data_IF_806238237328
#
_entry.id   IF_806238237328
#
_cell.length_a   1.000
_cell.length_b   1.000
_cell.length_c   1.000
_cell.angle_alpha   90.00
_cell.angle_beta   90.00
_cell.angle_gamma   90.00
#
_symmetry.space_group_name_H-M   'P 1'
#
loop_
_entity.id
_entity.type
_entity.pdbx_description
1 polymer ?
2 non-polymer ?
3 non-polymer ?
4 water ?
#
# COMPACT_ATOMS: atom_id res chain seq x y z
N UNK A 1 -6.47 1.95 15.70
CA UNK A 1 -5.59 2.61 14.65
C UNK A 1 -6.22 2.53 13.28
N UNK A 2 -5.45 2.85 12.25
CA UNK A 2 -6.01 2.88 10.90
C UNK A 2 -4.94 2.61 9.87
N UNK A 3 -5.39 2.16 8.70
CA UNK A 3 -4.60 2.27 7.47
C UNK A 3 -5.23 3.44 6.75
N UNK A 4 -4.40 4.37 6.28
CA UNK A 4 -4.97 5.51 5.58
C UNK A 4 -3.99 6.04 4.56
N UNK A 5 -4.49 6.87 3.66
CA UNK A 5 -3.68 7.26 2.48
C UNK A 5 -3.71 8.74 2.18
N UNK A 6 -2.76 9.16 1.34
CA UNK A 6 -2.68 10.55 0.87
C UNK A 6 -2.39 10.48 -0.60
N UNK A 7 -3.01 11.42 -1.32
CA UNK A 7 -2.80 11.58 -2.77
C UNK A 7 -2.02 12.88 -3.01
N UNK A 8 -0.94 12.83 -3.79
CA UNK A 8 -0.08 14.02 -3.93
C UNK A 8 -0.74 15.10 -4.75
N UNK A 9 -1.33 14.71 -5.88
CA UNK A 9 -2.08 15.67 -6.69
C UNK A 9 -3.33 15.06 -7.31
N UNK A 10 -4.46 15.60 -6.84
CA UNK A 10 -5.88 15.36 -7.11
C UNK A 10 -6.30 15.49 -8.54
N UNK A 11 -5.58 16.34 -9.26
CA UNK A 11 -6.03 16.75 -10.61
C UNK A 11 -4.95 16.32 -11.57
N UNK A 12 -5.33 15.50 -12.54
CA UNK A 12 -4.34 14.90 -13.44
C UNK A 12 -4.77 14.92 -14.89
N UNK A 13 -3.78 15.04 -15.77
CA UNK A 13 -4.00 14.97 -17.20
C UNK A 13 -3.40 13.63 -17.69
N UNK A 14 -3.74 13.21 -18.90
CA UNK A 14 -3.17 11.98 -19.43
C UNK A 14 -1.65 12.16 -19.47
N UNK A 15 -0.96 11.12 -18.99
CA UNK A 15 0.50 11.09 -18.93
C UNK A 15 1.01 11.53 -17.58
N UNK A 16 0.18 12.18 -16.77
CA UNK A 16 0.66 12.61 -15.44
C UNK A 16 0.84 11.39 -14.54
N UNK A 17 1.66 11.56 -13.49
CA UNK A 17 1.84 10.50 -12.50
C UNK A 17 1.15 10.98 -11.23
N UNK A 18 0.49 10.06 -10.53
CA UNK A 18 -0.15 10.40 -9.27
C UNK A 18 0.24 9.30 -8.28
N UNK A 19 0.61 9.72 -7.07
CA UNK A 19 1.11 8.77 -6.07
C UNK A 19 0.17 8.61 -4.88
N UNK A 20 -0.16 7.36 -4.55
CA UNK A 20 -0.86 7.02 -3.33
C UNK A 20 0.20 6.68 -2.28
N UNK A 21 0.31 7.51 -1.24
CA UNK A 21 1.16 7.19 -0.12
C UNK A 21 0.28 6.47 0.91
N UNK A 22 0.75 5.30 1.38
CA UNK A 22 -0.06 4.46 2.28
C UNK A 22 0.58 4.51 3.64
N UNK A 23 -0.20 4.95 4.62
CA UNK A 23 0.25 5.11 6.01
C UNK A 23 -0.44 4.14 6.95
N UNK A 24 0.21 3.85 8.08
CA UNK A 24 -0.50 3.27 9.20
C UNK A 24 -0.50 4.34 10.31
N UNK A 25 -1.46 4.25 11.23
CA UNK A 25 -1.47 5.18 12.36
C UNK A 25 -1.95 4.41 13.60
N UNK A 26 -1.26 4.59 14.72
CA UNK A 26 -1.66 3.98 16.00
C UNK A 26 -1.76 2.45 15.88
N UNK A 27 -0.83 1.86 15.12
CA UNK A 27 -0.76 0.41 15.04
C UNK A 27 0.35 -0.02 15.97
N UNK A 28 -0.03 -0.46 17.18
CA UNK A 28 0.97 -0.71 18.20
C UNK A 28 2.04 -1.74 17.81
N UNK A 29 3.32 -1.38 17.99
CA UNK A 29 4.45 -2.32 17.79
C UNK A 29 4.42 -2.95 16.39
N UNK A 30 4.01 -2.13 15.42
CA UNK A 30 3.89 -2.55 14.02
C UNK A 30 5.15 -3.21 13.45
N UNK A 31 4.97 -4.40 12.88
CA UNK A 31 6.11 -5.15 12.34
C UNK A 31 5.97 -5.56 10.86
N UNK A 32 4.82 -5.31 10.25
CA UNK A 32 4.67 -5.71 8.87
C UNK A 32 3.24 -5.66 8.37
N UNK A 33 3.10 -5.70 7.06
CA UNK A 33 1.74 -5.64 6.45
C UNK A 33 1.69 -6.47 5.20
N UNK A 34 0.48 -6.75 4.76
CA UNK A 34 0.23 -7.22 3.39
C UNK A 34 -1.04 -6.53 2.92
N UNK A 35 -1.01 -6.05 1.67
CA UNK A 35 -2.17 -5.35 1.07
C UNK A 35 -2.61 -6.01 -0.22
N UNK A 36 -3.93 -6.02 -0.45
CA UNK A 36 -4.50 -6.35 -1.75
C UNK A 36 -5.26 -5.10 -2.19
N UNK A 37 -4.84 -4.51 -3.30
CA UNK A 37 -5.36 -3.19 -3.78
C UNK A 37 -5.87 -3.28 -5.20
N UNK A 38 -7.08 -2.77 -5.43
CA UNK A 38 -7.65 -2.83 -6.77
C UNK A 38 -7.61 -1.45 -7.37
N UNK A 39 -7.34 -1.37 -8.67
CA UNK A 39 -7.39 -0.08 -9.36
C UNK A 39 -8.04 -0.32 -10.71
N UNK A 40 -8.43 0.78 -11.36
CA UNK A 40 -9.12 0.70 -12.64
C UNK A 40 -8.14 0.72 -13.81
N UNK A 41 -7.97 -0.43 -14.48
CA UNK A 41 -6.99 -0.55 -15.58
C UNK A 41 -7.33 0.28 -16.83
N UNK A 42 -8.56 0.79 -16.92
CA UNK A 42 -8.94 1.68 -18.02
C UNK A 42 -8.21 3.01 -17.91
N UNK A 43 -7.97 3.50 -16.69
CA UNK A 43 -7.46 4.85 -16.50
C UNK A 43 -6.05 4.93 -15.99
N UNK A 44 -5.59 3.88 -15.30
CA UNK A 44 -4.34 3.94 -14.52
C UNK A 44 -3.42 2.76 -14.81
N UNK A 45 -2.12 3.06 -14.81
CA UNK A 45 -1.07 2.06 -14.99
C UNK A 45 -0.02 2.22 -13.90
N UNK A 46 0.10 1.22 -12.99
CA UNK A 46 1.12 1.34 -11.94
C UNK A 46 2.51 1.55 -12.55
N UNK A 47 3.30 2.46 -11.96
CA UNK A 47 4.51 2.97 -12.58
C UNK A 47 5.66 2.93 -11.61
N UNK A 48 6.73 2.28 -12.05
CA UNK A 48 7.96 2.20 -11.26
C UNK A 48 8.78 3.46 -11.50
N UNK A 49 8.87 4.30 -10.47
CA UNK A 49 9.51 5.63 -10.62
C UNK A 49 11.03 5.55 -10.56
N UNK A 50 11.56 4.45 -10.03
CA UNK A 50 13.03 4.33 -9.98
C UNK A 50 13.56 3.91 -11.36
N UNK A 51 12.97 2.84 -11.88
CA UNK A 51 13.24 2.35 -13.24
C UNK A 51 12.63 3.21 -14.34
N UNK A 52 11.62 4.01 -14.01
CA UNK A 52 10.84 4.79 -15.01
C UNK A 52 10.21 3.89 -16.07
N UNK A 53 9.45 2.90 -15.61
CA UNK A 53 8.86 1.88 -16.46
C UNK A 53 7.59 1.41 -15.80
N UNK A 54 6.66 0.85 -16.57
CA UNK A 54 5.43 0.26 -16.00
C UNK A 54 5.82 -0.90 -15.04
N UNK A 55 5.04 -1.08 -13.97
CA UNK A 55 5.20 -2.31 -13.19
C UNK A 55 4.98 -3.52 -14.06
N UNK A 56 5.68 -4.60 -13.71
CA UNK A 56 5.22 -5.93 -14.07
C UNK A 56 4.55 -6.56 -12.85
N UNK A 57 4.09 -7.80 -12.98
CA UNK A 57 3.45 -8.49 -11.88
C UNK A 57 4.39 -8.74 -10.70
N UNK A 58 5.70 -8.53 -10.83
CA UNK A 58 6.59 -8.79 -9.70
C UNK A 58 7.14 -7.50 -9.03
N UNK A 59 6.76 -6.32 -9.56
CA UNK A 59 7.37 -5.05 -9.13
C UNK A 59 6.98 -4.68 -7.70
N UNK A 60 7.96 -4.44 -6.84
CA UNK A 60 7.66 -3.96 -5.50
C UNK A 60 7.38 -2.45 -5.53
N UNK A 61 6.27 -1.98 -4.89
CA UNK A 61 6.10 -0.54 -4.72
C UNK A 61 7.21 0.17 -3.96
N UNK A 62 7.19 1.49 -4.01
CA UNK A 62 8.18 2.28 -3.32
C UNK A 62 8.04 2.13 -1.82
N UNK A 63 9.15 2.27 -1.10
CA UNK A 63 9.11 2.22 0.34
C UNK A 63 8.64 3.56 0.96
N UNK A 64 8.18 3.46 2.21
CA UNK A 64 7.91 4.60 3.07
C UNK A 64 9.05 4.72 4.07
N UNK A 65 8.76 5.31 5.20
CA UNK A 65 9.80 5.49 6.22
C UNK A 65 9.81 4.36 7.25
N UNK A 66 8.68 3.66 7.42
CA UNK A 66 8.64 2.53 8.34
C UNK A 66 9.17 1.24 7.72
N UNK A 67 9.44 0.24 8.57
CA UNK A 67 9.94 -1.06 8.09
C UNK A 67 11.31 -0.92 7.41
N UNK A 68 12.09 0.08 7.89
CA UNK A 68 13.40 0.36 7.30
C UNK A 68 14.54 0.06 8.27
N UNK A 69 14.19 -0.42 9.47
CA UNK A 69 15.19 -0.87 10.43
C UNK A 69 15.92 -2.15 9.99
N UNK A 70 17.08 -2.40 10.61
CA UNK A 70 17.94 -3.51 10.23
C UNK A 70 17.48 -4.76 10.98
N UNK A 71 16.26 -5.21 10.71
CA UNK A 71 15.72 -6.39 11.39
C UNK A 71 15.28 -7.44 10.36
N UNK A 72 16.08 -7.58 9.31
CA UNK A 72 15.86 -8.58 8.27
C UNK A 72 14.48 -8.44 7.65
N UNK A 73 14.20 -7.26 7.09
CA UNK A 73 12.91 -7.04 6.40
C UNK A 73 12.87 -7.89 5.13
N UNK A 74 11.67 -8.35 4.80
CA UNK A 74 11.49 -9.13 3.58
C UNK A 74 10.26 -8.56 2.84
N UNK A 75 10.35 -8.50 1.52
CA UNK A 75 9.31 -7.94 0.65
C UNK A 75 8.62 -9.10 -0.11
N UNK A 76 7.36 -8.87 -0.50
CA UNK A 76 6.61 -9.77 -1.37
C UNK A 76 5.86 -8.88 -2.33
N UNK A 77 5.86 -9.22 -3.63
CA UNK A 77 5.07 -8.49 -4.62
C UNK A 77 4.71 -9.43 -5.75
N UNK A 78 3.41 -9.67 -5.89
CA UNK A 78 2.90 -10.69 -6.80
C UNK A 78 1.49 -10.28 -7.20
N UNK A 79 1.46 -9.47 -8.27
CA UNK A 79 0.23 -8.79 -8.73
C UNK A 79 -0.54 -9.59 -9.77
N UNK A 80 -1.71 -9.07 -10.11
CA UNK A 80 -2.37 -9.49 -11.31
C UNK A 80 -2.81 -8.23 -12.05
N UNK A 81 -1.86 -7.60 -12.76
CA UNK A 81 -2.16 -6.31 -13.36
C UNK A 81 -3.25 -6.40 -14.41
N UNK A 82 -3.39 -7.57 -15.02
CA UNK A 82 -4.39 -7.72 -16.05
C UNK A 82 -5.79 -7.52 -15.46
N UNK A 83 -5.93 -7.82 -14.17
CA UNK A 83 -7.21 -7.72 -13.45
C UNK A 83 -7.23 -6.50 -12.52
N UNK A 84 -6.20 -5.66 -12.66
CA UNK A 84 -6.07 -4.45 -11.87
C UNK A 84 -5.92 -4.76 -10.40
N UNK A 85 -5.10 -5.78 -10.08
CA UNK A 85 -4.86 -6.13 -8.68
C UNK A 85 -3.38 -6.02 -8.31
N UNK A 86 -3.10 -5.23 -7.27
CA UNK A 86 -1.76 -5.20 -6.68
C UNK A 86 -1.80 -6.01 -5.40
N UNK A 87 -0.78 -6.84 -5.15
CA UNK A 87 -0.75 -7.59 -3.89
C UNK A 87 0.72 -7.58 -3.47
N UNK A 88 1.00 -6.99 -2.30
CA UNK A 88 2.39 -6.88 -1.87
C UNK A 88 2.45 -6.70 -0.38
N UNK A 89 3.64 -6.85 0.17
CA UNK A 89 3.76 -6.71 1.61
C UNK A 89 5.23 -6.57 1.98
N UNK A 90 5.46 -6.21 3.23
CA UNK A 90 6.81 -6.12 3.77
C UNK A 90 6.74 -6.37 5.26
N UNK A 91 7.70 -7.12 5.77
CA UNK A 91 7.69 -7.43 7.22
C UNK A 91 9.10 -7.62 7.75
N UNK A 92 9.24 -7.36 9.05
CA UNK A 92 10.51 -7.64 9.69
C UNK A 92 10.52 -9.11 10.07
N UNK A 93 11.54 -9.84 9.64
CA UNK A 93 11.61 -11.29 10.03
C UNK A 93 12.29 -11.45 11.40
N UNK A 94 13.27 -10.59 11.70
CA UNK A 94 14.01 -10.69 12.95
C UNK A 94 13.28 -9.88 14.03
N UNK A 95 12.16 -10.41 14.50
CA UNK A 95 11.35 -9.70 15.48
C UNK A 95 12.07 -9.53 16.80
N UNK A 96 12.92 -10.50 17.15
CA UNK A 96 13.66 -10.40 18.42
C UNK A 96 14.59 -9.19 18.37
N UNK A 97 15.27 -8.97 17.23
CA UNK A 97 16.16 -7.79 17.12
C UNK A 97 15.36 -6.50 17.15
N UNK A 98 14.21 -6.52 16.50
CA UNK A 98 13.27 -5.39 16.48
C UNK A 98 12.82 -5.04 17.90
N UNK A 99 12.42 -6.05 18.67
CA UNK A 99 11.94 -5.83 20.02
C UNK A 99 13.07 -5.25 20.86
N UNK A 100 14.29 -5.69 20.60
CA UNK A 100 15.45 -5.27 21.40
C UNK A 100 15.90 -3.82 21.09
N UNK A 101 15.42 -3.28 19.97
CA UNK A 101 15.76 -1.91 19.57
C UNK A 101 15.13 -0.86 20.47
N UNK A 102 14.04 -1.20 21.13
CA UNK A 102 13.28 -0.21 21.90
C UNK A 102 12.65 0.92 21.07
N UNK A 103 12.51 0.72 19.77
CA UNK A 103 11.96 1.74 18.87
C UNK A 103 10.74 1.18 18.11
N UNK A 104 9.64 0.86 18.81
CA UNK A 104 8.46 0.31 18.16
C UNK A 104 7.84 1.34 17.22
N UNK A 105 7.50 0.87 16.01
CA UNK A 105 6.84 1.67 15.02
C UNK A 105 5.33 1.60 15.18
N UNK A 106 4.61 2.63 14.74
CA UNK A 106 3.16 2.64 14.93
C UNK A 106 2.51 3.61 13.97
N UNK A 107 3.27 4.59 13.49
CA UNK A 107 2.66 5.65 12.65
C UNK A 107 3.63 6.14 11.61
N UNK A 108 3.16 6.24 10.37
CA UNK A 108 4.03 6.72 9.31
C UNK A 108 3.79 6.03 7.98
N UNK A 109 4.56 6.43 6.95
CA UNK A 109 4.35 5.84 5.63
C UNK A 109 4.99 4.44 5.55
N UNK A 110 4.23 3.48 5.02
CA UNK A 110 4.75 2.13 4.76
C UNK A 110 5.07 1.80 3.30
N UNK A 111 4.40 2.46 2.35
CA UNK A 111 4.58 2.15 0.93
C UNK A 111 4.03 3.30 0.15
N UNK A 112 4.47 3.41 -1.11
CA UNK A 112 3.86 4.35 -2.04
C UNK A 112 3.68 3.67 -3.36
N UNK A 113 2.56 3.94 -4.01
CA UNK A 113 2.31 3.39 -5.34
C UNK A 113 2.01 4.54 -6.26
N UNK A 114 2.81 4.70 -7.30
CA UNK A 114 2.57 5.71 -8.32
C UNK A 114 1.88 5.05 -9.50
N UNK A 115 0.93 5.80 -10.08
CA UNK A 115 0.21 5.38 -11.28
C UNK A 115 0.41 6.44 -12.37
N UNK A 116 0.58 6.00 -13.62
CA UNK A 116 0.54 6.91 -14.75
C UNK A 116 -0.91 6.92 -15.24
N UNK A 117 -1.40 8.12 -15.51
CA UNK A 117 -2.76 8.26 -16.05
C UNK A 117 -2.72 7.99 -17.55
N UNK A 118 -3.49 6.99 -17.98
CA UNK A 118 -3.48 6.53 -19.39
C UNK A 118 -4.73 6.83 -20.21
N UNK A 119 -5.76 7.39 -19.55
CA UNK A 119 -6.95 7.84 -20.26
C UNK A 119 -7.53 8.97 -19.47
N UNK A 120 -8.13 9.96 -20.14
CA UNK A 120 -8.77 11.09 -19.48
C UNK A 120 -9.74 10.65 -18.36
N UNK A 121 -9.53 11.19 -17.17
CA UNK A 121 -10.43 10.87 -16.04
C UNK A 121 -11.78 11.55 -16.26
N UNK A 122 -12.88 10.81 -16.02
CA UNK A 122 -14.24 11.38 -16.16
C UNK A 122 -14.43 12.56 -15.19
N UNK A 123 -15.27 13.53 -15.55
CA UNK A 123 -15.49 14.74 -14.72
C UNK A 123 -15.87 14.42 -13.27
N UNK A 124 -16.62 13.34 -13.04
CA UNK A 124 -17.04 12.99 -11.67
C UNK A 124 -15.89 12.39 -10.81
N UNK A 125 -14.74 12.18 -11.45
CA UNK A 125 -13.59 11.54 -10.79
C UNK A 125 -13.70 10.01 -10.73
N UNK A 126 -12.60 9.37 -10.36
CA UNK A 126 -12.60 7.97 -10.00
C UNK A 126 -11.83 7.80 -8.70
N UNK A 127 -12.20 6.78 -7.93
CA UNK A 127 -11.43 6.37 -6.76
C UNK A 127 -10.02 6.03 -7.26
N UNK A 128 -8.99 6.53 -6.59
CA UNK A 128 -7.64 6.19 -7.10
C UNK A 128 -7.38 4.68 -6.98
N UNK A 129 -7.80 4.10 -5.87
CA UNK A 129 -7.67 2.66 -5.64
C UNK A 129 -8.59 2.29 -4.49
N UNK A 130 -8.77 0.99 -4.31
CA UNK A 130 -9.50 0.46 -3.17
C UNK A 130 -8.72 -0.68 -2.50
N UNK A 131 -8.75 -0.75 -1.16
CA UNK A 131 -8.25 -1.93 -0.49
C UNK A 131 -9.40 -2.94 -0.45
N UNK A 132 -9.20 -4.15 -0.99
CA UNK A 132 -10.30 -5.13 -1.01
C UNK A 132 -9.74 -6.53 -0.89
N UNK A 133 -10.44 -7.39 -0.15
CA UNK A 133 -10.03 -8.77 0.04
C UNK A 133 -9.86 -9.40 -1.32
N UNK A 134 -8.90 -10.31 -1.44
CA UNK A 134 -8.79 -11.07 -2.68
C UNK A 134 -7.91 -12.25 -2.40
N UNK A 135 -6.87 -12.39 -3.21
CA UNK A 135 -5.65 -13.05 -2.75
C UNK A 135 -5.93 -14.41 -2.12
N UNK A 136 -5.17 -14.70 -1.07
CA UNK A 136 -5.41 -15.88 -0.25
C UNK A 136 -5.18 -15.36 1.19
N UNK A 137 -5.52 -14.09 1.39
CA UNK A 137 -5.27 -13.42 2.68
C UNK A 137 -6.38 -13.78 3.67
N UNK A 138 -6.17 -14.82 4.47
CA UNK A 138 -7.22 -15.19 5.44
C UNK A 138 -7.28 -14.28 6.65
N UNK A 139 -8.51 -13.96 7.06
CA UNK A 139 -8.75 -13.07 8.18
C UNK A 139 -8.33 -11.63 7.84
N UNK A 140 -8.21 -11.28 6.55
CA UNK A 140 -7.83 -9.92 6.21
C UNK A 140 -8.90 -8.94 6.67
N UNK A 141 -8.50 -7.69 6.88
CA UNK A 141 -9.44 -6.62 7.17
C UNK A 141 -9.47 -5.68 5.98
N UNK A 142 -10.56 -5.77 5.21
CA UNK A 142 -10.72 -4.91 4.02
C UNK A 142 -9.44 -4.91 3.15
N UNK A 143 -8.94 -6.12 2.84
CA UNK A 143 -7.77 -6.25 1.97
C UNK A 143 -6.46 -5.89 2.62
N UNK A 144 -6.40 -5.90 3.95
CA UNK A 144 -5.13 -5.60 4.66
C UNK A 144 -4.85 -6.63 5.76
N UNK A 145 -3.57 -6.87 6.03
CA UNK A 145 -3.18 -7.65 7.20
C UNK A 145 -2.09 -6.83 7.86
N UNK A 146 -2.19 -6.67 9.17
CA UNK A 146 -1.19 -5.96 9.95
C UNK A 146 -0.73 -6.81 11.10
N UNK A 147 0.54 -6.72 11.44
CA UNK A 147 1.15 -7.54 12.49
C UNK A 147 1.93 -6.72 13.46
N UNK A 148 2.09 -7.25 14.65
CA UNK A 148 2.93 -6.59 15.67
C UNK A 148 4.23 -7.36 15.91
N UNK A 149 5.10 -6.83 16.78
CA UNK A 149 6.40 -7.42 16.93
C UNK A 149 6.47 -8.67 17.79
N UNK A 150 5.32 -9.16 18.23
CA UNK A 150 5.23 -10.47 18.90
C UNK A 150 4.65 -11.50 17.95
N UNK A 151 4.36 -11.10 16.71
CA UNK A 151 3.74 -11.99 15.73
C UNK A 151 2.24 -12.13 15.91
N UNK A 152 1.58 -11.17 16.60
CA UNK A 152 0.13 -11.09 16.60
C UNK A 152 -0.39 -10.46 15.34
N UNK A 153 -1.53 -10.97 14.87
CA UNK A 153 -2.22 -10.35 13.75
C UNK A 153 -3.40 -9.51 14.25
N UNK A 154 -3.47 -8.23 13.86
CA UNK A 154 -4.59 -7.39 14.29
C UNK A 154 -5.95 -7.77 13.66
N UNK A 155 -7.04 -7.66 14.44
CA UNK A 155 -8.40 -7.91 13.91
C UNK A 155 -9.12 -6.63 13.47
N UNK A 156 -10.31 -6.80 12.88
CA UNK A 156 -11.12 -5.69 12.39
C UNK A 156 -11.63 -4.79 13.51
N UNK A 157 -11.57 -5.30 14.74
CA UNK A 157 -11.99 -4.49 15.85
C UNK A 157 -10.85 -3.62 16.39
N UNK A 158 -9.63 -3.87 15.91
CA UNK A 158 -8.43 -3.14 16.37
C UNK A 158 -8.08 -1.93 15.49
N UNK A 159 -8.49 -2.03 14.23
CA UNK A 159 -8.20 -0.96 13.27
C UNK A 159 -9.19 -0.93 12.14
N UNK A 160 -9.18 0.21 11.46
CA UNK A 160 -10.06 0.43 10.32
C UNK A 160 -9.23 0.79 9.09
N UNK A 161 -9.78 0.51 7.93
CA UNK A 161 -9.11 0.87 6.68
C UNK A 161 -9.86 2.04 6.07
N UNK A 162 -9.19 3.19 5.95
CA UNK A 162 -9.80 4.36 5.33
C UNK A 162 -9.52 4.31 3.83
N UNK A 163 -10.57 4.16 3.04
CA UNK A 163 -10.37 3.94 1.58
C UNK A 163 -9.84 5.21 0.91
N UNK A 164 -8.96 5.07 -0.11
CA UNK A 164 -8.46 6.24 -0.82
C UNK A 164 -9.53 7.14 -1.43
N UNK A 165 -9.17 8.40 -1.58
CA UNK A 165 -10.05 9.36 -2.24
C UNK A 165 -9.96 9.37 -3.76
N UNK A 166 -10.60 10.39 -4.34
CA UNK A 166 -10.75 10.46 -5.78
C UNK A 166 -9.65 11.28 -6.48
N UNK A 167 -9.51 11.01 -7.77
CA UNK A 167 -8.73 11.86 -8.64
C UNK A 167 -9.68 12.38 -9.75
N UNK A 168 -9.30 13.51 -10.29
CA UNK A 168 -10.13 14.27 -11.23
C UNK A 168 -9.31 14.72 -12.42
N UNK A 169 -9.97 15.00 -13.55
CA UNK A 169 -9.22 15.52 -14.69
C UNK A 169 -8.79 16.96 -14.52
N UNK A 170 -7.64 17.33 -15.08
CA UNK A 170 -7.26 18.73 -15.19
C UNK A 170 -8.21 19.42 -16.18
X LIG B 1 -4.31 -1.41 16.19
X LIG B 1 -4.36 0.01 16.07
X LIG B 1 -4.11 -1.71 17.67
X LIG B 1 -2.88 -1.08 18.06
X LIG C 1 1.25 3.33 19.62
X LIG C 1 1.34 2.23 20.53
X LIG C 1 -0.19 3.81 19.48
X LIG C 1 -1.03 2.70 19.11
X LIG D 1 11.38 -0.55 -3.53
X LIG D 1 12.18 0.49 -4.13
X LIG D 1 12.08 -1.90 -3.71
X LIG D 1 12.29 -2.17 -5.10
X LIG E 1 18.62 -5.77 7.02
X LIG E 1 18.56 -6.29 8.35
X LIG E 1 17.35 -6.14 6.31
X LIG E 1 16.24 -5.27 6.64
X LIG F 1 -0.18 7.73 -21.55
X LIG F 1 -0.28 6.35 -21.92
X LIG F 1 0.76 8.41 -22.53
X LIG F 1 2.01 7.72 -22.48
X LIG G 1 11.59 -4.94 -8.57
X LIG G 1 10.69 -5.28 -7.46
#
# INVERSE_FOLDING_TARGET
>A
GSVLTAIDNDKVAVGDKVTLTINVDKITNFSGYQFNIKYNTTYLQPWDTIADEAYTDSTMPDYGTLLQGRFNATDMSKHNLSQGVLNFGRLYMNLSAYRASGKPESTGAVAKVTFKVIKEIPAEGIKLATFENGSSMNNAVDGTMLFDWDGNMYSSSAYKVVQPGLIYPK
>B hetero
1 EDO C1 O1 C2 O2
>C hetero
1 EDO C1 O1 C2 O2
>D hetero
1 EDO C1 O1 C2 O2
>E hetero
1 EDO C1 O1 C2 O2
>F hetero
1 EDO C1 O1 C2 O2
>G hetero
1 MOH C O
#
